data_IF_250516376306
#
_entry.id   IF_250516376306
#
_cell.length_a   1.000
_cell.length_b   1.000
_cell.length_c   1.000
_cell.angle_alpha   90.00
_cell.angle_beta   90.00
_cell.angle_gamma   90.00
#
_symmetry.space_group_name_H-M   'P 1'
#
loop_
_entity.id
_entity.type
_entity.pdbx_description
1 polymer ?
#
# COMPACT_ATOMS: atom_id res chain seq x y z
N UNK A 1 0.49 -11.86 -12.70
CA UNK A 1 -0.83 -11.26 -12.94
C UNK A 1 -0.93 -9.56 -13.02
N UNK A 2 -1.12 -9.04 -13.76
CA UNK A 2 -1.27 -7.50 -13.86
C UNK A 2 -2.31 -6.80 -12.98
N UNK A 3 -2.14 -6.46 -12.90
CA UNK A 3 -3.04 -5.69 -11.58
C UNK A 3 -4.02 -4.82 -12.37
N UNK A 4 -5.61 -4.54 -12.10
CA UNK A 4 -6.59 -3.47 -12.64
C UNK A 4 -7.08 -2.14 -11.56
N UNK A 5 -7.40 -1.06 -11.73
CA UNK A 5 -7.49 -0.24 -10.71
C UNK A 5 -8.65 -0.52 -9.88
N UNK A 6 -10.23 -1.51 -10.87
CA UNK A 6 -11.33 -2.10 -10.69
C UNK A 6 -11.05 -3.35 -9.48
N UNK A 7 -9.95 -4.10 -9.82
CA UNK A 7 -9.22 -4.98 -9.06
C UNK A 7 -9.24 -4.71 -7.82
N UNK A 8 -8.36 -3.97 -7.60
CA UNK A 8 -7.80 -3.40 -6.20
C UNK A 8 -9.27 -2.39 -5.67
N UNK A 9 -9.88 -1.83 -6.06
CA UNK A 9 -11.01 -1.01 -5.12
C UNK A 9 -11.88 -2.39 -4.76
N UNK A 10 -12.07 -3.24 -5.49
CA UNK A 10 -12.74 -4.47 -5.18
C UNK A 10 -11.81 -5.13 -3.61
N UNK A 11 -10.58 -5.59 -3.52
CA UNK A 11 -9.92 -5.92 -2.39
C UNK A 11 -9.88 -4.73 -1.48
N UNK A 12 -9.63 -3.43 -1.54
CA UNK A 12 -9.77 -2.71 -0.96
C UNK A 12 -11.37 -2.87 -0.17
N UNK A 13 -12.09 -3.35 -0.36
CA UNK A 13 -13.79 -2.98 -0.04
C UNK A 13 -13.76 -4.34 1.18
N UNK A 14 -12.76 -5.44 0.27
CA UNK A 14 -13.09 -6.96 1.22
C UNK A 14 -11.68 -6.80 2.32
N UNK A 15 -10.81 -5.92 2.03
CA UNK A 15 -10.02 -6.05 3.47
C UNK A 15 -10.45 -4.55 4.49
N UNK A 16 -10.90 -4.20 3.89
CA UNK A 16 -12.09 -3.40 5.16
C UNK A 16 -12.51 -4.04 5.80
N UNK A 17 -13.69 -4.92 5.20
CA UNK A 17 -14.07 -5.72 5.96
C UNK A 17 -13.96 -6.13 6.75
N UNK A 18 -12.48 -7.34 6.04
CA UNK A 18 -11.88 -7.76 7.02
C UNK A 18 -11.19 -7.73 8.46
N UNK A 19 -10.37 -6.38 7.75
CA UNK A 19 -9.49 -6.14 8.73
C UNK A 19 -9.42 -5.00 9.72
N UNK A 20 -10.62 -4.02 9.27
CA UNK A 20 -10.45 -2.67 9.61
C UNK A 20 -12.15 -2.58 9.88
N UNK A 21 -12.83 -3.46 10.78
CA UNK A 21 -14.24 -3.11 10.68
C UNK A 21 -15.20 -2.26 9.33
N UNK A 22 -14.16 -2.09 8.40
CA UNK A 22 -15.24 -1.18 7.39
C UNK A 22 -14.86 0.08 7.71
N UNK A 23 -14.32 0.40 8.89
CA UNK A 23 -14.20 1.80 9.06
C UNK A 23 -13.63 2.93 8.35
N UNK A 24 -12.41 2.41 7.56
CA UNK A 24 -12.46 3.23 6.12
C UNK A 24 -12.94 3.59 5.73
N UNK A 25 -13.18 5.34 5.17
CA UNK A 25 -14.19 5.45 3.25
C UNK A 25 -13.24 5.33 2.18
N UNK A 26 -13.87 5.19 1.77
CA UNK A 26 -13.85 4.83 -0.04
C UNK A 26 -12.85 5.89 -0.24
N UNK A 27 -11.30 6.13 -0.46
CA UNK A 27 -10.24 6.63 -1.01
C UNK A 27 -10.13 6.63 -2.73
N UNK A 28 -9.19 7.19 -3.24
CA UNK A 28 -8.96 7.26 -4.82
C UNK A 28 -8.00 6.15 -4.64
N UNK A 29 -7.95 4.96 -5.84
CA UNK A 29 -7.66 3.96 -5.77
C UNK A 29 -6.77 4.29 -7.15
N UNK A 30 -5.57 4.21 -7.49
CA UNK A 30 -4.82 3.75 -8.71
C UNK A 30 -3.61 3.04 -9.10
N UNK A 31 -3.62 2.55 -10.02
CA UNK A 31 -2.67 1.81 -10.43
C UNK A 31 -1.61 2.23 -11.44
N UNK A 32 -0.27 2.66 -10.80
CA UNK A 32 0.50 3.09 -11.55
C UNK A 32 2.20 2.16 -12.37
N UNK A 33 2.57 2.57 -13.10
CA UNK A 33 3.98 1.77 -13.18
C UNK A 33 5.11 2.69 -12.24
N UNK A 34 5.31 2.08 -11.13
CA UNK A 34 5.90 2.54 -10.00
C UNK A 34 6.90 0.97 -10.46
N UNK A 35 8.33 1.57 -9.83
CA UNK A 35 9.37 0.75 -10.12
C UNK A 35 10.16 0.81 -8.57
N UNK A 36 9.87 1.81 -8.18
CA UNK A 36 10.74 2.15 -6.39
C UNK A 36 9.80 1.54 -5.85
N UNK A 37 8.39 1.50 -5.56
CA UNK A 37 7.78 0.95 -4.83
C UNK A 37 6.94 -0.29 -5.02
N UNK A 38 6.33 -0.65 -4.33
CA UNK A 38 5.02 -1.92 -4.79
C UNK A 38 3.46 -0.90 -4.56
N UNK A 39 3.74 -0.22 -3.62
CA UNK A 39 2.40 0.98 -3.17
C UNK A 39 2.96 1.97 -2.38
N UNK A 40 1.76 2.82 -2.34
CA UNK A 40 1.88 4.29 -1.68
C UNK A 40 0.49 4.63 -1.15
N UNK A 41 0.81 5.42 -0.01
CA UNK A 41 -0.54 5.87 0.24
C UNK A 41 -0.20 7.61 0.35
N UNK A 42 -0.79 8.67 -0.12
CA UNK A 42 -0.36 10.05 -0.11
C UNK A 42 -1.89 10.75 0.09
N UNK A 43 -1.92 11.66 0.82
CA UNK A 43 -2.68 12.46 1.58
C UNK A 43 -2.31 13.89 1.68
N UNK A 44 -2.72 14.73 1.50
CA UNK A 44 -2.89 16.52 1.86
C UNK A 44 -3.37 16.68 3.49
N UNK A 45 -2.72 17.02 4.79
CA UNK A 45 -2.46 16.90 6.06
C UNK A 45 -3.21 18.64 5.60
N UNK A 46 -4.22 19.00 6.56
CA UNK A 46 -4.51 20.10 6.64
C UNK A 46 -4.56 19.98 8.48
N UNK A 47 -3.58 20.71 9.29
CA UNK A 47 -3.13 20.52 10.68
C UNK A 47 -3.89 21.51 11.57
N UNK A 48 -3.80 22.49 10.63
CA UNK A 48 -4.83 23.60 11.40
C UNK A 48 -6.32 23.34 11.66
N UNK A 49 -6.83 22.56 10.43
CA UNK A 49 -8.34 22.43 10.45
C UNK A 49 -8.78 21.03 11.58
N UNK A 50 -7.11 19.86 11.03
CA UNK A 50 -7.18 18.32 11.68
C UNK A 50 -7.78 18.09 11.07
N UNK A 51 -7.80 18.11 9.23
CA UNK A 51 -8.39 17.43 8.72
C UNK A 51 -7.63 16.86 7.71
N UNK A 52 -7.96 16.09 6.90
CA UNK A 52 -7.02 15.25 5.57
C UNK A 52 -8.01 14.92 4.58
N UNK A 53 -7.39 15.48 3.17
CA UNK A 53 -7.71 15.53 1.38
C UNK A 53 -6.76 14.47 0.99
N UNK A 54 -7.44 14.27 -0.72
CA UNK A 54 -7.22 13.95 -1.21
C UNK A 54 -6.32 12.37 -1.13
N UNK A 55 -6.77 12.04 -0.05
CA UNK A 55 -6.29 10.91 0.14
C UNK A 55 -6.37 9.28 -1.03
N UNK A 56 -5.31 9.05 -1.27
CA UNK A 56 -5.38 8.12 -2.50
C UNK A 56 -4.38 7.13 -2.03
N UNK A 57 -4.44 5.96 -2.33
CA UNK A 57 -3.57 4.77 -2.32
C UNK A 57 -3.26 4.11 -4.03
N UNK A 58 -1.90 4.21 -4.04
CA UNK A 58 -1.15 3.97 -5.36
C UNK A 58 -0.62 2.66 -5.36
N UNK A 59 -0.90 1.20 -6.18
CA UNK A 59 -0.33 0.37 -6.25
C UNK A 59 0.43 0.09 -7.53
N UNK A 60 1.70 -0.35 -7.78
CA UNK A 60 2.46 -0.63 -8.60
C UNK A 60 1.88 -1.89 -9.87
N UNK A 61 1.17 -1.66 -11.11
CA UNK A 61 1.49 -2.83 -11.89
C UNK A 61 2.57 -3.56 -12.45
N UNK A 62 4.08 -3.11 -11.94
CA UNK A 62 5.27 -3.62 -12.61
C UNK A 62 5.27 -5.18 -12.05
N UNK A 63 4.49 -5.58 -11.09
CA UNK A 63 5.12 -7.00 -10.40
C UNK A 63 4.02 -7.60 -10.42
N UNK A 64 4.71 -8.64 -10.29
CA UNK A 64 3.87 -10.01 -10.62
C UNK A 64 3.66 -10.48 -8.86
N UNK A 65 2.30 -10.24 -8.37
CA UNK A 65 2.15 -10.76 -7.18
C UNK A 65 0.92 -11.37 -6.74
N UNK A 66 1.40 -12.88 -5.94
CA UNK A 66 -0.03 -13.46 -5.72
C UNK A 66 -1.02 -12.84 -4.92
N UNK A 67 -1.72 -13.17 -4.51
CA UNK A 67 -2.90 -13.07 -4.18
C UNK A 67 -2.26 -12.36 -2.48
N UNK A 68 -1.64 -13.25 -2.12
CA UNK A 68 -0.76 -12.79 -0.33
C UNK A 68 -0.40 -11.81 -0.73
N UNK A 69 0.46 -11.64 -1.69
CA UNK A 69 1.99 -10.43 -1.57
C UNK A 69 0.78 -9.48 -1.83
N UNK A 70 -0.06 -9.07 -2.84
CA UNK A 70 -0.89 -8.13 -3.04
C UNK A 70 -1.59 -7.34 -2.05
N UNK A 71 -1.90 -8.24 -1.03
CA UNK A 71 -2.90 -8.25 0.18
C UNK A 71 -2.43 -7.29 0.50
N UNK A 72 -1.18 -8.12 1.24
CA UNK A 72 -0.22 -7.62 2.22
C UNK A 72 0.55 -6.00 1.59
N UNK A 73 0.79 -6.06 0.19
CA UNK A 73 0.86 -4.62 -0.54
C UNK A 73 -0.04 -3.60 0.09
N UNK A 74 -1.14 -4.52 0.00
CA UNK A 74 -2.56 -3.12 -0.02
C UNK A 74 -2.94 -2.85 0.90
N UNK A 75 -3.19 -3.88 2.26
CA UNK A 75 -3.24 -3.57 3.88
C UNK A 75 -2.16 -2.96 4.22
N UNK A 76 -1.13 -2.85 4.16
CA UNK A 76 0.48 -2.12 4.66
C UNK A 76 -0.07 -0.76 4.26
N UNK A 77 -0.57 -0.23 2.62
CA UNK A 77 -1.10 1.04 2.46
C UNK A 77 -2.28 1.49 3.23
N UNK A 78 -3.12 0.64 3.45
CA UNK A 78 -3.96 0.60 4.45
C UNK A 78 -4.17 0.91 5.67
N UNK A 79 -3.12 0.59 6.33
CA UNK A 79 -2.67 0.78 7.65
C UNK A 79 -2.44 2.16 7.51
N UNK A 80 -1.30 2.89 6.94
CA UNK A 80 -0.76 4.45 6.42
C UNK A 80 -2.61 4.81 6.58
N UNK A 81 -3.13 4.72 5.91
CA UNK A 81 -4.33 5.21 5.48
C UNK A 81 -4.93 5.11 7.05
N UNK A 82 -5.74 4.08 7.95
CA UNK A 82 -5.79 4.46 9.06
C UNK A 82 -5.01 4.85 9.93
N UNK A 83 -4.00 5.01 10.37
CA UNK A 83 -3.08 5.52 11.51
C UNK A 83 -3.76 7.14 10.59
N UNK A 84 -3.94 7.55 9.92
CA UNK A 84 -3.79 8.64 9.55
C UNK A 84 -5.54 9.67 9.75
N UNK A 85 -6.19 8.81 9.08
CA UNK A 85 -7.35 8.89 9.31
C UNK A 85 -8.52 9.19 11.05
N UNK A 86 -7.79 7.95 10.95
CA UNK A 86 -8.49 7.33 12.70
C UNK A 86 -8.07 8.02 13.83
N UNK A 87 -6.21 7.59 13.92
CA UNK A 87 -5.58 8.38 14.58
C UNK A 87 -5.03 9.51 14.87
N UNK A 88 -5.12 10.56 13.58
CA UNK A 88 -4.23 11.86 13.78
C UNK A 88 -2.88 11.37 13.38
N UNK A 89 -2.32 10.44 13.42
CA UNK A 89 -1.03 9.98 13.63
C UNK A 89 -0.05 10.46 12.08
N UNK A 90 -0.34 11.39 11.47
CA UNK A 90 0.33 11.68 10.52
C UNK A 90 2.27 11.66 10.55
N UNK A 91 2.56 12.22 11.29
CA UNK A 91 4.62 11.68 11.46
C UNK A 91 4.62 10.48 11.66
N UNK A 92 3.96 9.18 12.66
CA UNK A 92 4.51 7.97 12.87
C UNK A 92 3.66 7.45 11.97
N UNK A 93 2.52 7.69 11.05
CA UNK A 93 2.54 6.97 9.73
C UNK A 93 3.28 6.83 8.93
N UNK A 94 3.41 8.35 8.14
CA UNK A 94 4.79 8.34 7.01
C UNK A 94 6.57 8.04 7.52
N UNK A 95 6.95 7.86 8.75
CA UNK A 95 7.94 7.80 9.14
C UNK A 95 7.82 6.29 9.23
N UNK A 96 7.37 5.35 9.38
CA UNK A 96 6.79 4.21 9.41
C UNK A 96 7.29 3.97 11.60
N UNK A 97 6.81 5.06 12.18
CA UNK A 97 7.03 4.98 13.58
C UNK A 97 6.25 3.76 14.99
N UNK A 98 6.36 4.21 15.97
CA UNK A 98 5.89 3.31 17.00
C UNK A 98 4.63 2.17 16.35
N UNK A 99 3.77 3.54 16.33
CA UNK A 99 2.71 2.80 15.94
C UNK A 99 1.99 2.02 15.15
N UNK A 100 2.76 2.85 13.83
CA UNK A 100 2.78 2.00 12.50
C UNK A 100 3.14 0.56 12.55
N UNK A 101 4.69 0.16 13.04
CA UNK A 101 5.34 -1.02 13.57
C UNK A 101 4.59 -1.27 14.27
N UNK A 102 3.60 -1.59 15.40
CA UNK A 102 3.11 -1.99 16.61
C UNK A 102 1.67 -2.57 15.71
N UNK A 103 1.13 -1.97 14.54
CA UNK A 103 0.18 -2.61 13.84
C UNK A 103 0.42 -3.79 12.49
N UNK A 104 1.57 -3.31 12.33
CA UNK A 104 2.05 -3.97 11.12
C UNK A 104 2.31 -5.40 11.88
N UNK A 105 3.22 -5.42 12.86
CA UNK A 105 3.37 -6.85 13.73
C UNK A 105 2.03 -7.27 14.70
N UNK A 106 0.92 -6.86 14.98
CA UNK A 106 -0.14 -7.06 15.55
C UNK A 106 -0.97 -7.93 14.19
N UNK A 107 -0.91 -7.18 12.89
CA UNK A 107 -1.12 -7.58 11.81
C UNK A 107 -1.00 -8.95 11.29
N UNK A 108 0.28 -9.06 11.29
CA UNK A 108 1.26 -9.96 10.74
C UNK A 108 0.90 -11.51 12.04
N UNK A 109 0.86 -11.50 13.31
CA UNK A 109 0.39 -12.45 13.91
C UNK A 109 -0.67 -13.13 14.25
N UNK A 110 -1.72 -11.45 13.93
CA UNK A 110 -3.57 -12.34 14.05
C UNK A 110 -4.08 -12.84 13.05
N UNK A 111 -3.34 -12.42 11.76
CA UNK A 111 -3.83 -12.79 10.74
C UNK A 111 -3.06 -13.44 9.21
N UNK A 112 -1.68 -14.03 9.96
CA UNK A 112 -0.92 -14.45 9.13
C UNK A 112 -0.32 -13.87 8.16
N UNK A 113 -0.28 -12.63 8.07
CA UNK A 113 0.31 -11.93 7.00
C UNK A 113 2.12 -11.52 7.32
N UNK A 114 2.41 -10.96 5.85
CA UNK A 114 4.01 -11.23 6.28
C UNK A 114 4.48 -10.01 5.66
N UNK A 115 4.01 -8.96 6.00
CA UNK A 115 4.31 -7.37 5.90
C UNK A 115 5.85 -7.27 6.76
N UNK A 116 6.03 -6.32 6.15
CA UNK A 116 7.45 -5.70 6.72
C UNK A 116 7.57 -4.07 6.57
N UNK A 117 8.34 -3.58 7.31
CA UNK A 117 8.27 -2.11 8.04
C UNK A 117 8.34 -1.30 7.06
N UNK A 118 9.66 -2.10 6.07
CA UNK A 118 10.34 -1.20 5.07
C UNK A 118 10.19 -2.28 4.44
N UNK A 119 9.46 -2.13 2.71
CA UNK A 119 9.63 -3.41 1.38
C UNK A 119 10.04 -2.89 0.56
N UNK A 120 10.82 -4.75 0.67
CA UNK A 120 12.14 -4.65 -0.35
C UNK A 120 11.35 -5.29 -1.92
N UNK A 121 12.35 -4.27 -2.59
CA UNK A 121 11.86 -4.55 -3.81
C UNK A 121 12.18 -5.56 -4.74
N UNK A 122 13.04 -6.86 -3.65
CA UNK A 122 13.84 -8.10 -3.96
C UNK A 122 12.06 -9.26 -3.67
N UNK A 123 11.36 -8.94 -2.99
CA UNK A 123 10.30 -9.79 -2.25
C UNK A 123 9.70 -10.21 -3.27
N UNK A 124 8.94 -9.58 -4.54
CA UNK A 124 8.27 -9.73 -5.10
C UNK A 124 8.67 -9.57 -6.78
N UNK A 125 8.56 -10.50 -7.62
CA UNK A 125 9.53 -10.38 -9.30
C UNK A 125 8.55 -9.62 -9.59
N UNK A 126 9.33 -9.15 -10.65
CA UNK A 126 8.56 -7.87 -11.79
C UNK A 126 8.38 -9.07 -12.75
N UNK A 127 7.09 -8.76 -13.45
CA UNK A 127 6.34 -8.73 -14.43
C UNK A 127 6.97 -8.83 -15.36
N UNK A 128 7.27 -10.28 -16.48
CA UNK A 128 8.72 -10.36 -17.28
C UNK A 128 8.48 -9.29 -18.38
N UNK A 129 7.90 -8.82 -18.93
CA UNK A 129 7.85 -7.85 -19.53
C UNK A 129 8.46 -6.63 -19.05
N UNK A 130 7.96 -6.39 -17.97
CA UNK A 130 8.73 -5.59 -17.29
C UNK A 130 10.15 -5.77 -16.97
N UNK A 131 10.65 -6.39 -16.40
CA UNK A 131 12.05 -7.00 -16.57
C UNK A 131 12.69 -6.65 -17.44
N UNK A 132 12.04 -6.72 -18.67
CA UNK A 132 12.89 -6.86 -19.56
C UNK A 132 12.72 -5.19 -20.28
N UNK A 133 11.64 -4.55 -20.00
CA UNK A 133 11.58 -3.19 -19.91
C UNK A 133 12.62 -2.52 -19.22
N UNK A 134 12.61 -2.60 -18.22
CA UNK A 134 13.41 -2.05 -17.09
C UNK A 134 14.91 -1.97 -17.27
N UNK A 135 14.94 -3.47 -17.77
CA UNK A 135 16.52 -3.61 -18.40
C UNK A 135 17.37 -2.94 -19.52
N UNK A 136 16.53 -3.30 -20.11
CA UNK A 136 16.93 -1.96 -21.56
C UNK A 136 16.60 -0.48 -21.16
N UNK A 137 16.16 0.16 -20.20
CA UNK A 137 16.24 1.44 -19.68
C UNK A 137 17.24 1.44 -18.96
N UNK A 138 17.50 0.98 -18.29
CA UNK A 138 18.69 0.98 -17.07
C UNK A 138 20.25 0.54 -17.96
N UNK A 139 19.97 0.01 -19.16
CA UNK A 139 21.56 -0.09 -19.54
C UNK A 139 21.53 1.03 -20.76
N UNK A 140 20.91 1.89 -21.26
CA UNK A 140 20.85 3.33 -21.97
C UNK A 140 20.98 3.92 -21.02
N UNK A 141 20.96 4.14 -19.73
CA UNK A 141 21.77 4.91 -18.66
C UNK A 141 22.83 4.58 -18.26
#
# INVERSE_FOLDING_TARGET
MKVTCKQIKLLFIKYNGLYFNSELPLCEIRVSSMYKCYGEFKCKVHEKYKRVTCKCITISDLFDYTEENLRDVLVHEMIHYYLVHKKRLYKDSFSHGPEFMQMINEFNEKFGMKMKVVQDRSDIKLLSTTSRFLFELLNIV
#
